data_IF_598849559182
#
_entry.id   IF_598849559182
#
_cell.length_a   1.000
_cell.length_b   1.000
_cell.length_c   1.000
_cell.angle_alpha   90.00
_cell.angle_beta   90.00
_cell.angle_gamma   90.00
#
_symmetry.space_group_name_H-M   'P 1'
#
loop_
_entity.id
_entity.type
_entity.pdbx_description
1 polymer ?
#
# COMPACT_ATOMS: atom_id res chain seq x y z
N UNK A 1 -7.14 -3.44 15.58
CA UNK A 1 -8.82 -3.86 15.90
C UNK A 1 -9.51 -3.38 14.37
N UNK A 2 -8.61 -3.31 13.45
CA UNK A 2 -8.98 -3.46 12.08
C UNK A 2 -8.89 -4.70 11.55
N UNK A 3 -8.14 -5.52 11.68
CA UNK A 3 -8.26 -7.52 12.03
C UNK A 3 -9.99 -7.32 11.80
N UNK A 4 -10.13 -7.62 12.79
CA UNK A 4 -11.27 -8.29 13.63
C UNK A 4 -12.98 -7.83 12.66
N UNK A 5 -12.80 -6.43 11.74
CA UNK A 5 -13.82 -6.29 11.36
C UNK A 5 -13.89 -6.60 9.62
N UNK A 6 -12.50 -6.66 9.14
CA UNK A 6 -12.27 -7.30 7.72
C UNK A 6 -12.49 -8.80 7.76
N UNK A 7 -12.49 -9.71 8.73
CA UNK A 7 -12.74 -11.17 8.50
C UNK A 7 -14.17 -10.51 9.23
N UNK A 8 -14.76 -10.13 9.60
CA UNK A 8 -16.38 -10.44 10.02
C UNK A 8 -17.65 -9.94 8.54
N UNK A 9 -16.74 -9.51 7.82
CA UNK A 9 -17.91 -8.93 6.52
C UNK A 9 -17.41 -9.22 5.27
N UNK A 10 -15.64 -10.25 5.01
CA UNK A 10 -15.40 -10.35 3.78
C UNK A 10 -15.11 -11.92 3.58
N UNK A 11 -15.51 -13.10 5.10
CA UNK A 11 -15.40 -13.91 5.30
C UNK A 11 -16.41 -14.82 3.65
N UNK A 12 -16.72 -14.31 3.01
CA UNK A 12 -17.81 -15.23 1.85
C UNK A 12 -16.81 -14.41 0.42
N UNK A 13 -15.41 -14.02 0.66
CA UNK A 13 -14.76 -14.06 -0.66
C UNK A 13 -13.49 -14.39 -0.50
N UNK A 14 -13.20 -15.74 0.00
CA UNK A 14 -11.90 -16.19 0.05
C UNK A 14 -12.05 -16.87 -1.93
N UNK A 15 -11.10 -16.19 -2.80
CA UNK A 15 -10.91 -17.07 -3.49
C UNK A 15 -10.09 -18.63 -3.33
N UNK A 16 -10.95 -19.92 -3.96
CA UNK A 16 -10.71 -21.13 -3.37
C UNK A 16 -9.45 -21.29 -3.52
N UNK A 17 -8.01 -20.82 -2.51
CA UNK A 17 -7.08 -21.43 -2.52
C UNK A 17 -6.73 -23.21 -2.94
N UNK A 18 -7.05 -23.57 -4.11
CA UNK A 18 -6.46 -25.08 -4.59
C UNK A 18 -5.79 -25.26 -3.92
N UNK A 19 -5.32 -25.76 -2.61
CA UNK A 19 -4.63 -26.93 -2.43
C UNK A 19 -3.50 -27.67 -3.66
N UNK A 20 -2.71 -26.71 -4.20
CA UNK A 20 -1.62 -27.69 -4.93
C UNK A 20 -0.44 -28.27 -4.81
N UNK A 21 0.03 -28.77 -3.18
CA UNK A 21 1.23 -29.38 -3.55
C UNK A 21 1.88 -29.96 -4.51
N UNK A 22 3.41 -29.33 -4.44
CA UNK A 22 4.37 -30.06 -5.32
C UNK A 22 4.35 -29.43 -6.36
N UNK A 23 5.95 -28.31 -6.16
CA UNK A 23 6.94 -28.62 -6.84
C UNK A 23 7.23 -28.74 -8.24
N UNK A 24 7.93 -27.49 -9.29
CA UNK A 24 8.67 -27.44 -9.95
C UNK A 24 9.67 -26.00 -10.09
N UNK A 25 10.81 -26.45 -10.22
CA UNK A 25 11.80 -25.53 -10.47
C UNK A 25 11.98 -24.44 -11.71
N UNK A 26 12.19 -22.91 -11.46
CA UNK A 26 12.45 -22.16 -12.30
C UNK A 26 12.83 -20.93 -11.83
N UNK A 27 13.85 -20.79 -11.61
CA UNK A 27 14.79 -19.58 -10.93
C UNK A 27 14.42 -18.24 -11.54
N UNK A 28 13.89 -17.28 -10.63
CA UNK A 28 14.09 -15.91 -10.63
C UNK A 28 15.18 -15.57 -9.41
N UNK A 29 16.38 -15.59 -9.85
CA UNK A 29 17.49 -14.88 -9.35
C UNK A 29 17.08 -13.37 -9.61
N UNK A 30 16.41 -12.68 -9.08
CA UNK A 30 16.33 -11.39 -9.51
C UNK A 30 18.02 -11.03 -9.30
N UNK A 31 18.71 -11.06 -9.89
CA UNK A 31 19.19 -10.14 -10.10
C UNK A 31 19.44 -8.73 -9.12
N UNK A 32 20.48 -8.76 -8.12
CA UNK A 32 20.46 -7.74 -7.40
C UNK A 32 21.03 -6.34 -8.33
N UNK A 33 20.59 -6.40 -9.56
CA UNK A 33 20.65 -4.86 -9.76
C UNK A 33 20.62 -3.90 -8.86
N UNK A 34 21.55 -3.34 -8.65
CA UNK A 34 21.32 -1.66 -7.88
C UNK A 34 20.08 -1.60 -7.88
N UNK A 35 20.04 -0.63 -7.09
CA UNK A 35 18.63 0.41 -7.30
C UNK A 35 18.59 1.29 -7.41
N UNK A 36 17.99 0.91 -8.86
CA UNK A 36 17.95 1.84 -10.27
C UNK A 36 16.84 3.67 -9.83
N UNK A 37 17.33 4.30 -9.18
CA UNK A 37 16.29 5.27 -8.79
C UNK A 37 15.50 5.53 -10.06
N UNK A 38 16.06 5.58 -11.25
CA UNK A 38 15.22 5.78 -12.17
C UNK A 38 13.90 4.57 -12.82
N UNK A 39 14.53 3.29 -12.62
CA UNK A 39 13.34 2.45 -12.76
C UNK A 39 12.30 2.19 -11.46
N UNK A 40 13.23 2.66 -10.70
CA UNK A 40 11.94 2.70 -9.64
C UNK A 40 10.80 3.45 -9.41
N UNK A 41 10.83 4.82 -10.04
CA UNK A 41 10.26 5.46 -9.65
C UNK A 41 9.61 5.24 -11.27
N UNK A 42 9.70 5.01 -12.27
CA UNK A 42 9.40 4.42 -13.92
C UNK A 42 8.63 3.72 -13.36
N UNK A 43 8.58 2.48 -12.47
CA UNK A 43 7.70 1.38 -12.49
C UNK A 43 6.23 1.86 -11.15
N UNK A 44 6.98 2.89 -10.70
CA UNK A 44 5.90 3.35 -9.48
C UNK A 44 4.71 4.13 -10.20
N UNK A 45 5.35 5.01 -11.16
CA UNK A 45 4.29 5.70 -12.35
C UNK A 45 3.56 4.90 -12.76
N UNK A 46 3.78 3.87 -13.32
CA UNK A 46 3.21 3.16 -14.10
C UNK A 46 1.83 2.41 -13.25
N UNK A 47 2.62 2.04 -11.97
CA UNK A 47 1.43 1.56 -10.86
C UNK A 47 0.42 3.14 -10.26
N UNK A 48 0.73 3.99 -10.15
CA UNK A 48 0.18 4.83 -10.07
C UNK A 48 -1.25 4.96 -10.94
N UNK A 49 -1.08 4.76 -12.00
CA UNK A 49 -1.62 4.30 -13.22
C UNK A 49 -2.72 3.73 -13.29
N UNK A 50 -2.42 2.76 -12.77
CA UNK A 50 -3.33 1.38 -12.46
C UNK A 50 -4.26 1.81 -11.53
N UNK A 51 -4.37 2.54 -10.67
CA UNK A 51 -5.04 2.84 -9.80
C UNK A 51 -5.89 4.46 -10.11
N UNK A 52 -5.46 5.02 -11.50
CA UNK A 52 -5.99 6.21 -11.97
C UNK A 52 -5.39 7.31 -10.83
N UNK A 53 -4.51 7.74 -10.18
CA UNK A 53 -4.33 8.66 -10.02
C UNK A 53 -2.54 9.06 -10.83
N UNK A 54 -2.76 10.55 -10.93
CA UNK A 54 -1.54 11.10 -11.49
C UNK A 54 -0.66 12.17 -10.42
N UNK A 55 0.96 11.80 -10.81
CA UNK A 55 1.80 12.38 -10.07
C UNK A 55 1.38 13.83 -9.48
N UNK A 56 1.14 14.46 -10.18
CA UNK A 56 0.52 16.00 -9.96
C UNK A 56 -0.22 15.89 -8.94
N UNK A 57 -1.66 14.93 -9.31
CA UNK A 57 -2.88 14.88 -8.21
C UNK A 57 -2.22 14.28 -7.07
N UNK A 58 -0.97 13.25 -6.41
CA UNK A 58 -0.08 12.89 -5.20
C UNK A 58 0.45 13.79 -4.36
N UNK A 59 0.89 14.57 -5.45
CA UNK A 59 1.80 15.90 -4.98
C UNK A 59 0.89 16.80 -4.34
N UNK A 60 0.00 17.30 -4.60
CA UNK A 60 -1.52 18.21 -4.13
C UNK A 60 -2.31 17.45 -3.03
N UNK A 61 -1.99 16.01 -3.00
CA UNK A 61 -2.91 15.10 -1.86
C UNK A 61 -1.87 14.99 -0.71
N UNK A 62 -0.59 15.25 -0.85
CA UNK A 62 0.21 14.89 0.12
C UNK A 62 -0.19 16.16 1.27
N UNK A 63 -0.16 15.75 2.25
CA UNK A 63 -0.44 15.99 4.12
C UNK A 63 0.29 17.26 4.03
N UNK A 64 0.17 18.73 5.01
CA UNK A 64 0.77 19.62 5.07
C UNK A 64 1.79 19.06 6.41
N UNK A 65 0.95 18.69 7.24
CA UNK A 65 1.26 18.41 8.93
C UNK A 65 1.46 17.18 8.79
N UNK A 66 2.66 16.84 9.74
CA UNK A 66 3.65 15.93 10.41
C UNK A 66 2.89 14.83 10.56
N UNK A 67 1.31 14.91 11.66
CA UNK A 67 1.11 14.23 12.30
C UNK A 67 -0.25 13.33 11.21
N UNK A 68 -0.85 14.34 10.00
CA UNK A 68 -1.35 13.86 9.07
C UNK A 68 -0.76 12.80 8.32
N UNK A 69 0.38 12.64 7.85
CA UNK A 69 1.68 11.83 7.01
C UNK A 69 1.71 10.47 8.06
N UNK A 70 2.35 10.89 9.57
CA UNK A 70 2.17 9.85 9.97
C UNK A 70 0.92 8.64 10.13
N UNK A 71 -0.13 9.15 10.37
CA UNK A 71 -1.42 8.40 10.40
C UNK A 71 -1.54 7.84 9.20
N UNK A 72 -1.31 8.52 7.53
CA UNK A 72 -1.36 8.06 6.36
C UNK A 72 0.11 6.99 6.18
N UNK A 73 0.98 6.65 6.81
CA UNK A 73 1.80 5.77 7.08
C UNK A 73 1.50 4.29 7.25
N UNK A 74 0.79 4.83 8.97
CA UNK A 74 0.28 3.58 9.79
C UNK A 74 -0.78 3.08 8.95
N UNK A 75 -1.70 3.60 8.31
CA UNK A 75 -2.77 2.64 7.52
C UNK A 75 -2.23 1.97 6.36
N UNK A 76 -1.27 2.59 5.71
CA UNK A 76 -0.76 2.20 4.74
C UNK A 76 0.30 0.91 5.13
N UNK A 77 0.71 0.96 5.79
CA UNK A 77 2.00 -0.19 6.57
C UNK A 77 1.02 -1.30 7.18
N UNK A 78 -0.20 -0.70 7.66
CA UNK A 78 -1.07 -1.94 8.30
C UNK A 78 -2.40 -2.89 7.19
N UNK A 79 -2.38 -2.20 5.72
CA UNK A 79 -2.97 -2.40 4.66
C UNK A 79 -1.81 -3.41 3.98
N UNK A 80 -0.62 -3.20 3.70
CA UNK A 80 0.73 -3.74 3.35
C UNK A 80 1.24 -5.26 4.13
N UNK A 81 0.74 -5.31 5.11
CA UNK A 81 1.44 -5.96 6.19
C UNK A 81 0.03 -6.98 6.32
N UNK A 82 -1.05 -6.92 5.98
CA UNK A 82 -2.53 -7.76 6.37
C UNK A 82 -2.33 -8.31 4.72
N UNK A 83 -1.96 -9.78 4.40
CA UNK A 83 -2.67 -10.43 3.26
C UNK A 83 -4.06 -10.23 2.13
N UNK A 84 -4.60 -10.50 3.12
CA UNK A 84 -6.35 -9.75 2.95
C UNK A 84 -6.50 -8.87 2.52
N UNK A 85 -6.13 -7.82 3.07
CA UNK A 85 -6.57 -6.55 2.87
C UNK A 85 -5.38 -5.78 1.26
N UNK A 86 -4.60 -6.62 1.69
CA UNK A 86 -3.32 -6.56 0.84
C UNK A 86 -4.01 -6.74 -1.00
N UNK A 87 -4.54 -8.16 -1.06
CA UNK A 87 -5.26 -8.57 -2.28
C UNK A 87 -6.33 -7.90 -2.19
N UNK A 88 -7.17 -7.35 -1.14
CA UNK A 88 -8.55 -6.48 -1.85
C UNK A 88 -7.97 -5.31 -2.35
N UNK A 89 -7.05 -4.67 -1.77
CA UNK A 89 -6.38 -3.48 -2.27
C UNK A 89 -5.75 -3.20 -3.74
N UNK A 90 -5.41 -4.26 -4.27
CA UNK A 90 -4.63 -4.69 -5.74
C UNK A 90 -5.52 -5.43 -6.98
N UNK A 91 -6.62 -5.90 -6.46
CA UNK A 91 -7.46 -6.61 -6.82
C UNK A 91 -8.64 -5.44 -7.15
N UNK A 92 -9.16 -4.44 -6.43
CA UNK A 92 -10.10 -3.91 -6.78
C UNK A 92 -9.65 -2.36 -6.71
N UNK A 93 -8.20 -2.01 -6.63
CA UNK A 93 -7.72 -0.52 -6.32
C UNK A 93 -8.42 0.55 -5.67
N UNK A 94 -9.03 0.02 -4.55
CA UNK A 94 -9.46 0.86 -3.95
C UNK A 94 -9.06 0.27 -1.97
N UNK A 95 -9.14 1.49 -1.02
CA UNK A 95 -8.90 1.23 0.22
C UNK A 95 -9.62 0.26 1.07
N UNK A 96 -9.29 -0.61 1.84
CA UNK A 96 -10.50 -0.99 2.49
C UNK A 96 -11.09 -0.17 3.17
N UNK A 97 -11.97 -0.02 3.44
CA UNK A 97 -12.95 1.07 4.08
C UNK A 97 -12.91 0.45 5.59
N UNK A 98 -12.10 1.32 6.41
CA UNK A 98 -12.45 1.18 8.24
C UNK A 98 -13.69 1.21 8.45
N UNK A 99 -14.05 0.24 9.27
CA UNK A 99 -15.50 0.38 9.77
C UNK A 99 -15.61 0.80 11.42
N UNK A 100 -14.83 0.71 12.06
CA UNK A 100 -14.59 0.54 13.39
C UNK A 100 -14.92 2.07 14.14
N UNK A 101 -15.22 2.08 15.13
CA UNK A 101 -15.89 3.59 15.96
C UNK A 101 -14.07 4.51 16.22
N UNK A 102 -13.79 3.13 16.51
CA UNK A 102 -11.84 3.69 17.01
C UNK A 102 -11.33 4.09 16.20
N UNK A 103 -11.35 3.83 15.10
CA UNK A 103 -10.93 3.89 13.61
C UNK A 103 -11.33 5.36 12.79
N UNK A 104 -12.32 6.16 13.12
CA UNK A 104 -13.05 7.49 12.95
C UNK A 104 -11.93 8.39 12.43
N UNK A 105 -10.95 8.28 13.39
CA UNK A 105 -9.71 9.29 13.00
C UNK A 105 -9.34 8.89 11.45
N UNK A 106 -8.74 7.68 11.23
CA UNK A 106 -8.27 6.80 10.33
C UNK A 106 -9.26 6.91 8.94
N UNK A 107 -10.13 7.12 9.27
CA UNK A 107 -11.47 6.96 7.91
C UNK A 107 -11.50 8.31 7.35
N UNK A 108 -11.15 9.24 8.72
CA UNK A 108 -11.31 10.87 7.57
C UNK A 108 -10.12 10.85 7.08
N UNK A 109 -9.13 10.40 7.67
CA UNK A 109 -7.59 10.46 6.93
C UNK A 109 -7.92 9.89 5.98
N UNK A 110 -8.21 8.71 5.62
CA UNK A 110 -8.19 7.61 4.46
C UNK A 110 -9.41 8.32 3.33
N UNK A 111 -10.40 8.80 3.84
CA UNK A 111 -11.25 9.68 2.84
C UNK A 111 -11.05 11.16 2.18
N UNK A 112 -9.52 12.30 2.76
CA UNK A 112 -8.57 12.51 2.86
C UNK A 112 -7.48 12.54 1.90
N UNK A 113 -6.89 12.05 2.08
CA UNK A 113 -5.57 11.64 1.71
C UNK A 113 -5.32 10.64 0.91
N UNK A 114 -6.85 9.82 0.20
CA UNK A 114 -6.81 8.75 -0.09
C UNK A 114 -5.63 8.29 -1.68
N UNK A 115 -5.09 9.08 -2.45
CA UNK A 115 -4.19 9.04 -2.89
C UNK A 115 -2.76 9.00 -2.89
N UNK A 116 -2.81 9.88 -1.44
CA UNK A 116 -1.31 9.57 -0.73
C UNK A 116 -1.46 8.31 0.41
N UNK A 117 -2.32 8.01 0.51
CA UNK A 117 -2.24 6.15 1.38
C UNK A 117 -2.28 5.10 0.13
N UNK A 118 -2.66 5.65 -0.60
CA UNK A 118 -2.81 5.00 -2.14
C UNK A 118 -0.88 4.37 -2.54
N UNK A 119 -0.81 5.56 -2.56
CA UNK A 119 0.43 5.41 -3.23
C UNK A 119 1.75 4.73 -2.06
N UNK A 120 1.54 5.40 -1.02
CA UNK A 120 2.14 4.56 0.24
C UNK A 120 2.10 3.43 0.18
N UNK A 121 0.92 2.69 0.27
CA UNK A 121 0.63 0.84 0.12
C UNK A 121 1.57 0.73 -0.76
N UNK A 122 1.16 0.89 -2.15
CA UNK A 122 2.23 0.23 -3.32
C UNK A 122 3.90 0.53 -2.53
N UNK A 123 4.34 1.64 -2.32
CA UNK A 123 5.52 1.48 -1.98
C UNK A 123 5.78 0.20 -0.98
N UNK A 124 5.57 0.24 0.25
CA UNK A 124 5.15 -0.77 1.07
C UNK A 124 5.38 -2.56 0.25
N UNK A 125 3.95 -2.33 -0.71
CA UNK A 125 4.01 -3.88 -1.17
C UNK A 125 4.96 -4.38 -2.29
N UNK A 126 5.51 -2.98 -3.23
CA UNK A 126 6.45 -3.45 -3.92
C UNK A 126 7.99 -2.99 -3.42
N UNK A 127 7.78 -2.72 -2.52
CA UNK A 127 9.33 -2.66 -2.01
C UNK A 127 10.45 -1.74 -2.27
N UNK A 128 10.12 -0.78 -2.66
CA UNK A 128 11.03 0.12 -3.31
C UNK A 128 11.78 0.74 -2.31
N UNK A 129 13.26 -0.19 -2.18
CA UNK A 129 14.14 0.96 -1.59
C UNK A 129 14.60 2.11 -1.51
N UNK A 130 14.64 2.55 -2.73
CA UNK A 130 14.68 4.12 -3.36
C UNK A 130 14.09 5.04 -2.83
N UNK A 131 12.56 4.74 -2.94
CA UNK A 131 11.35 5.44 -2.59
C UNK A 131 10.93 5.79 -1.06
N UNK A 132 11.61 4.41 -0.78
CA UNK A 132 10.81 4.61 0.99
C UNK A 132 12.33 5.28 2.02
N UNK A 133 13.22 6.18 1.49
CA UNK A 133 14.28 6.66 1.70
C UNK A 133 13.60 8.11 1.53
N UNK A 134 12.81 8.61 1.10
CA UNK A 134 11.65 10.11 0.24
C UNK A 134 10.32 9.82 1.30
N UNK A 135 10.30 8.92 2.17
CA UNK A 135 9.58 9.29 2.63
C UNK A 135 9.52 9.65 3.71
N UNK A 136 8.74 10.18 4.37
CA UNK A 136 9.20 11.18 5.51
C UNK A 136 8.68 10.27 7.07
N UNK A 137 9.83 9.76 7.94
CA UNK A 137 9.08 8.80 8.80
C UNK A 137 9.41 7.33 9.10
N UNK A 138 10.01 7.15 7.76
CA UNK A 138 10.47 5.35 7.70
C UNK A 138 11.67 5.48 7.90
N UNK A 139 12.80 6.37 8.18
CA UNK A 139 14.14 6.21 7.83
C UNK A 139 14.92 6.94 6.98
N UNK A 140 14.29 8.31 6.49
CA UNK A 140 15.01 8.66 5.60
C UNK A 140 15.88 9.81 7.07
N UNK A 141 17.15 9.72 6.57
CA UNK A 141 18.09 10.95 8.12
C UNK A 141 17.77 12.05 6.99
N UNK A 142 16.59 13.01 7.43
CA UNK A 142 16.71 14.69 7.13
C UNK A 142 16.43 15.32 8.52
#
# INVERSE_FOLDING_TARGET
MIRRWFNRKHKSMQPVHETQSAETAAGLCKKAADPDPVREISHFKSRLKDFGIEFSQLAASTPKELENRLQAIQVAEEIAADPEMRNYFLTWKRLPLLHDEKSQPQKLTMKRQREYITALTLIFIENYQVLMQYVPGTGGKH
#
